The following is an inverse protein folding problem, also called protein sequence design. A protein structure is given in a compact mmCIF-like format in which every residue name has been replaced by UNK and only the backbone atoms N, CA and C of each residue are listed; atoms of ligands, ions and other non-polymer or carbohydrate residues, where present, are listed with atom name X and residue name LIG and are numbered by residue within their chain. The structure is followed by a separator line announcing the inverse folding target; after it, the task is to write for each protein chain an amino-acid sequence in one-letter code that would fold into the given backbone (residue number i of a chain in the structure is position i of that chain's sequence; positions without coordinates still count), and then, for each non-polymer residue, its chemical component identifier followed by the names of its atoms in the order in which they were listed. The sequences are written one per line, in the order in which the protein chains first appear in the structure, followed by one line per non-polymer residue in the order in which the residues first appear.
data_IF_766371795116
#
_entry.id   IF_766371795116
#
_cell.length_a   1.000
_cell.length_b   1.000
_cell.length_c   1.000
_cell.angle_alpha   90.00
_cell.angle_beta   90.00
_cell.angle_gamma   90.00
#
_symmetry.space_group_name_H-M   'P 1'
#
loop_
_entity.id
_entity.type
_entity.pdbx_description
1 polymer ?
#
# COMPACT_ATOMS: atom_id res chain seq x y z
N UNK A 1 -19.19 -6.70 14.33
CA UNK A 1 -18.27 -5.86 14.33
C UNK A 1 -18.83 -4.19 14.64
N UNK A 2 -18.22 -3.49 15.65
CA UNK A 2 -18.44 -2.62 16.67
C UNK A 2 -18.55 -1.44 15.63
N UNK A 3 -20.15 -0.83 15.53
CA UNK A 3 -20.17 0.46 14.91
C UNK A 3 -18.96 1.35 15.50
N UNK A 4 -17.92 1.96 14.29
CA UNK A 4 -16.97 3.61 14.49
C UNK A 4 -17.91 4.08 15.34
N UNK A 5 -17.32 4.91 16.44
CA UNK A 5 -17.86 6.32 17.12
C UNK A 5 -18.49 7.10 16.17
N UNK A 6 -19.91 7.18 16.16
CA UNK A 6 -20.27 8.65 15.65
C UNK A 6 -19.46 10.20 15.38
N UNK A 7 -18.99 10.39 14.03
CA UNK A 7 -18.13 11.63 14.19
C UNK A 7 -16.67 11.21 13.12
N UNK A 8 -16.47 9.71 13.14
CA UNK A 8 -15.22 9.51 12.47
C UNK A 8 -15.48 9.20 10.59
N UNK A 9 -14.84 9.80 9.98
CA UNK A 9 -14.96 9.84 8.32
C UNK A 9 -14.81 8.51 8.21
N UNK A 10 -15.52 7.22 7.97
CA UNK A 10 -15.33 5.83 7.73
C UNK A 10 -13.66 5.66 6.95
N UNK A 11 -12.53 5.03 7.22
CA UNK A 11 -11.32 5.03 6.75
C UNK A 11 -11.52 4.04 5.44
N UNK A 12 -11.10 4.48 3.98
CA UNK A 12 -11.75 3.37 3.25
C UNK A 12 -10.51 2.61 2.63
N UNK A 13 -10.85 1.59 2.38
CA UNK A 13 -9.87 0.84 2.37
C UNK A 13 -10.20 -0.09 0.82
N UNK A 14 -9.39 -0.03 0.40
CA UNK A 14 -9.18 -0.56 -0.78
C UNK A 14 -8.44 -2.07 -1.21
N UNK A 15 -9.50 -2.96 -1.98
CA UNK A 15 -9.11 -4.22 -2.69
C UNK A 15 -8.10 -4.24 -3.76
N UNK A 16 -6.94 -5.09 -3.63
CA UNK A 16 -6.12 -5.02 -4.51
C UNK A 16 -6.38 -4.79 -6.30
N UNK A 17 -7.61 -5.34 -6.86
CA UNK A 17 -7.98 -4.61 -7.73
C UNK A 17 -8.22 -3.53 -7.94
N UNK A 18 -8.67 -2.59 -6.38
CA UNK A 18 -8.86 -0.73 -7.24
C UNK A 18 -7.56 -0.40 -7.04
N UNK A 19 -6.66 -0.84 -6.44
CA UNK A 19 -5.24 -0.78 -6.09
C UNK A 19 -4.83 -0.56 -7.51
N UNK A 20 -4.62 -2.07 -8.13
CA UNK A 20 -4.22 -2.00 -10.03
C UNK A 20 -4.60 -1.49 -10.79
N UNK A 21 -5.99 -1.06 -10.55
CA UNK A 21 -6.78 0.23 -11.23
C UNK A 21 -6.47 1.61 -11.32
N UNK A 22 -6.02 2.37 -9.88
CA UNK A 22 -5.18 3.16 -9.88
C UNK A 22 -4.13 3.47 -10.23
N UNK A 23 -3.11 2.42 -9.87
CA UNK A 23 -2.11 2.53 -10.00
C UNK A 23 -1.25 2.20 -10.88
N UNK A 24 -1.64 1.33 -11.43
CA UNK A 24 -1.62 0.34 -13.44
C UNK A 24 -0.79 -0.60 -12.69
N UNK A 25 -0.05 -0.71 -11.34
CA UNK A 25 0.94 -1.45 -11.10
C UNK A 25 0.19 -2.80 -11.23
N UNK A 26 0.76 -4.22 -11.77
CA UNK A 26 0.49 -5.27 -11.67
C UNK A 26 0.24 -5.91 -10.13
N UNK A 27 -1.15 -7.50 -10.11
CA UNK A 27 -1.12 -8.26 -8.80
C UNK A 27 -0.20 -8.60 -8.52
N UNK A 28 0.62 -9.12 -9.19
CA UNK A 28 2.30 -9.64 -8.90
C UNK A 28 2.75 -8.85 -8.13
N UNK A 29 3.31 -7.63 -8.73
CA UNK A 29 4.11 -6.46 -7.96
C UNK A 29 3.39 -5.86 -6.52
N UNK A 30 2.09 -5.52 -6.56
CA UNK A 30 1.68 -5.23 -5.44
C UNK A 30 1.32 -6.63 -4.45
N UNK A 31 1.95 -7.90 -4.68
CA UNK A 31 1.57 -8.77 -3.40
C UNK A 31 3.43 -8.81 -3.23
N UNK A 32 4.30 -8.84 -4.22
CA UNK A 32 5.74 -8.92 -3.97
C UNK A 32 6.28 -7.85 -2.87
N UNK A 33 5.42 -6.68 -3.38
CA UNK A 33 5.47 -5.32 -2.60
C UNK A 33 5.15 -5.37 -1.41
N UNK A 34 3.73 -6.09 -0.97
CA UNK A 34 3.38 -6.53 0.50
C UNK A 34 4.09 -7.60 1.36
N UNK A 35 4.51 -9.02 0.29
CA UNK A 35 5.05 -9.68 1.22
C UNK A 35 6.85 -9.11 1.34
N UNK A 36 7.09 -8.31 1.07
CA UNK A 36 8.80 -7.45 1.28
C UNK A 36 8.60 -6.67 2.01
N UNK A 37 7.33 -5.97 2.30
CA UNK A 37 7.32 -4.90 3.49
C UNK A 37 7.53 -3.69 3.04
N UNK A 38 7.18 -3.62 1.51
CA UNK A 38 7.29 -1.78 0.85
C UNK A 38 5.91 -0.85 1.38
N UNK A 39 4.88 -1.88 1.36
CA UNK A 39 3.21 -1.57 1.33
C UNK A 39 2.90 -2.46 2.55
N UNK A 40 2.11 -2.53 3.18
CA UNK A 40 1.24 -2.88 4.69
C UNK A 40 -0.84 -3.52 4.07
N UNK A 41 -0.53 -4.38 4.08
CA UNK A 41 -2.52 -4.59 4.03
C UNK A 41 -2.94 -4.00 5.48
N UNK A 42 -4.08 -3.33 5.28
CA UNK A 42 -4.44 -2.34 7.25
C UNK A 42 -5.62 -3.88 7.46
N UNK A 43 -6.55 -3.91 6.61
CA UNK A 43 -7.19 -5.28 7.32
C UNK A 43 -6.92 -6.41 5.86
N UNK A 44 -8.06 -7.57 6.45
CA UNK A 44 -8.35 -8.53 5.81
C UNK A 44 -9.97 -8.55 5.61
N UNK A 45 -10.25 -8.67 4.73
CA UNK A 45 -12.00 -9.52 4.67
C UNK A 45 -11.91 -10.60 5.46
N UNK A 46 -13.19 -11.26 5.36
CA UNK A 46 -13.74 -12.29 6.57
C UNK A 46 -13.35 -13.44 5.45
N UNK A 47 -13.57 -13.45 4.16
CA UNK A 47 -12.95 -13.96 3.05
C UNK A 47 -11.65 -14.71 2.64
N UNK A 48 -10.46 -13.77 3.19
CA UNK A 48 -9.35 -13.64 3.37
C UNK A 48 -8.44 -12.61 2.74
N UNK A 49 -9.33 -11.42 1.86
CA UNK A 49 -8.77 -10.81 0.53
C UNK A 49 -8.10 -9.49 1.38
N UNK A 50 -6.61 -9.40 1.05
CA UNK A 50 -6.17 -7.93 1.47
C UNK A 50 -6.99 -6.70 1.32
N UNK A 51 -7.10 -5.62 2.11
CA UNK A 51 -7.71 -4.10 2.15
C UNK A 51 -6.45 -3.48 2.42
N UNK A 52 -5.98 -2.43 1.59
CA UNK A 52 -5.10 -1.40 1.62
C UNK A 52 -5.82 -0.45 1.80
N UNK A 53 -4.97 0.93 2.87
CA UNK A 53 -5.59 2.02 3.22
C UNK A 53 -5.28 3.00 1.84
N UNK A 54 -5.57 4.26 1.89
CA UNK A 54 -4.99 5.12 0.74
C UNK A 54 -3.92 5.51 1.37
N UNK A 55 -3.07 5.31 2.02
CA UNK A 55 -1.65 5.88 2.47
C UNK A 55 -0.42 4.92 1.25
N UNK A 56 -0.99 3.89 0.93
CA UNK A 56 0.01 2.84 -0.02
C UNK A 56 -0.23 3.58 -1.73
N UNK A 57 -1.10 4.67 -1.73
CA UNK A 57 -0.70 5.22 -3.24
C UNK A 57 0.47 6.31 -3.28
N UNK A 58 0.12 7.52 -2.35
CA UNK A 58 1.61 8.05 -2.25
C UNK A 58 2.37 7.13 -2.15
N UNK A 59 2.96 6.81 -1.16
CA UNK A 59 3.90 5.60 -1.12
C UNK A 59 3.89 4.74 -2.35
N UNK A 60 3.52 3.91 -3.55
CA UNK A 60 3.78 3.55 -4.41
C UNK A 60 4.03 4.94 -5.58
N UNK A 61 3.25 6.09 -5.32
CA UNK A 61 4.44 6.82 -6.43
C UNK A 61 5.23 7.19 -5.68
N UNK A 62 5.49 7.16 -4.54
CA UNK A 62 6.84 7.99 -4.12
C UNK A 62 7.89 6.64 -4.52
N UNK A 63 7.87 5.11 -3.98
CA UNK A 63 8.60 4.92 -4.86
C UNK A 63 9.23 4.72 -6.60
N UNK A 64 7.96 4.69 -7.01
CA UNK A 64 8.12 5.23 -8.50
C UNK A 64 8.96 6.35 -8.70
N UNK A 65 9.07 6.99 -8.20
CA UNK A 65 10.22 8.35 -8.18
C UNK A 65 11.18 8.42 -7.69
N UNK A 66 11.59 7.55 -6.76
CA UNK A 66 12.61 7.00 -6.42
C UNK A 66 13.40 6.39 -7.57
N UNK A 67 12.70 5.05 -7.78
CA UNK A 67 13.31 4.38 -8.89
C UNK A 67 13.43 5.10 -10.30
N UNK A 68 12.74 6.28 -10.61
CA UNK A 68 13.20 7.21 -11.64
C UNK A 68 14.31 7.70 -11.63
N UNK A 69 15.01 8.08 -10.52
CA UNK A 69 15.90 8.66 -9.83
C UNK A 69 17.28 7.91 -9.97
N UNK A 70 16.87 6.59 -10.51
CA UNK A 70 17.92 5.57 -10.43
C UNK A 70 18.09 4.59 -8.78
N UNK A 71 17.19 4.89 -7.40
CA UNK A 71 17.29 4.24 -6.51
C UNK A 71 17.03 2.69 -6.58
N UNK A 72 17.99 2.24 -6.40
CA UNK A 72 17.45 0.74 -6.14
C UNK A 72 16.37 0.06 -5.22
N UNK A 73 15.81 -1.13 -5.61
CA UNK A 73 14.43 -1.52 -4.40
C UNK A 73 14.94 -1.35 -3.00
N UNK A 74 16.61 -1.94 -2.76
CA UNK A 74 16.89 -2.35 -2.05
C UNK A 74 17.07 -0.64 -0.99
N UNK A 75 17.68 0.41 -1.55
CA UNK A 75 17.76 2.22 -0.53
C UNK A 75 16.36 2.25 -0.58
N UNK A 76 15.52 2.06 -1.53
CA UNK A 76 13.70 2.14 -1.29
C UNK A 76 13.45 1.67 -0.16
N UNK A 77 13.75 0.08 0.26
CA UNK A 77 13.40 -0.12 1.62
C UNK A 77 14.46 0.34 2.58
N UNK A 78 15.54 0.64 2.59
CA UNK A 78 16.02 1.46 3.47
C UNK A 78 15.09 2.47 3.97
N UNK A 79 15.43 3.44 3.03
CA UNK A 79 13.96 4.84 3.57
C UNK A 79 12.73 4.73 3.70
N UNK A 80 12.07 3.29 3.55
CA UNK A 80 10.63 2.63 4.02
C UNK A 80 11.33 2.77 5.76
N UNK A 81 12.33 1.75 5.91
CA UNK A 81 12.57 1.20 7.03
C UNK A 81 12.80 2.30 8.02
N UNK A 82 13.25 3.33 7.59
CA UNK A 82 14.04 4.43 8.20
C UNK A 82 12.76 5.57 8.45
N UNK A 83 11.72 5.42 7.80
CA UNK A 83 10.37 6.02 7.77
C UNK A 83 10.80 7.53 7.32
N UNK A 84 11.71 7.48 6.62
CA UNK A 84 11.74 9.03 5.71
C UNK A 84 10.60 9.20 4.46
N UNK A 85 9.85 7.66 4.34
CA UNK A 85 8.61 7.18 3.27
C UNK A 85 7.74 6.97 4.23
#
# INVERSE_FOLDING_TARGET
MPKPPAGQVPRKLFKIGEVMAATGISRQTIHDYTVSGFIEEEERTPAGHRLYAEWIFERLAKMAELQDQGKSLKEIKELIDEGKI
#
